data_IF_147685794071
#
_entry.id   IF_147685794071
#
_cell.length_a   1.000
_cell.length_b   1.000
_cell.length_c   1.000
_cell.angle_alpha   90.00
_cell.angle_beta   90.00
_cell.angle_gamma   90.00
#
_symmetry.space_group_name_H-M   'P 1'
#
loop_
_entity.id
_entity.type
_entity.pdbx_description
1 polymer ?
#
# COMPACT_ATOMS: atom_id res chain seq x y z
N UNK A 1 15.84 0.41 15.17
CA UNK A 1 15.85 -0.21 14.27
C UNK A 1 15.31 0.24 13.44
N UNK A 2 15.56 1.23 12.80
CA UNK A 2 15.16 1.37 11.43
C UNK A 2 15.53 0.40 10.44
N UNK A 3 14.20 0.12 9.76
CA UNK A 3 14.04 -1.13 8.73
C UNK A 3 14.48 -0.39 7.38
N UNK A 4 15.95 0.18 6.86
CA UNK A 4 15.76 0.62 5.83
C UNK A 4 15.06 -0.57 4.96
N UNK A 5 13.51 0.49 4.22
CA UNK A 5 13.64 -0.23 3.17
C UNK A 5 13.79 -0.66 1.81
N UNK A 6 13.94 -1.85 1.40
CA UNK A 6 14.69 -2.26 0.40
C UNK A 6 14.33 -1.24 -0.95
N UNK A 7 15.30 -0.54 -1.61
CA UNK A 7 15.07 0.70 -2.60
C UNK A 7 14.35 -0.31 -4.04
N UNK A 8 14.59 -1.56 -3.93
CA UNK A 8 14.48 -2.36 -5.36
C UNK A 8 13.09 -2.83 -5.03
N UNK A 9 12.52 -2.94 -3.46
CA UNK A 9 10.96 -3.00 -3.26
C UNK A 9 9.95 -2.05 -4.60
N UNK A 10 9.09 -2.59 -5.26
CA UNK A 10 7.96 -1.98 -5.92
C UNK A 10 6.91 -1.83 -4.97
N UNK A 11 6.09 -0.72 -5.07
CA UNK A 11 4.76 -0.48 -4.17
C UNK A 11 3.66 -0.69 -4.85
N UNK A 12 2.63 -1.43 -4.49
CA UNK A 12 1.37 -1.88 -5.55
C UNK A 12 0.37 -0.42 -5.63
N UNK A 13 0.25 -0.30 -6.76
CA UNK A 13 -1.06 1.03 -7.32
C UNK A 13 -2.10 0.32 -7.14
N UNK A 14 -2.40 0.91 -6.03
CA UNK A 14 -4.15 0.20 -5.59
C UNK A 14 -5.35 1.48 -6.18
N UNK A 15 -4.51 2.49 -7.41
CA UNK A 15 -5.82 3.38 -7.71
C UNK A 15 -6.16 2.71 -8.66
N UNK A 16 -5.24 1.63 -9.64
CA UNK A 16 -6.02 1.24 -10.79
C UNK A 16 -7.19 -0.16 -10.33
N UNK A 17 -7.34 -0.67 -8.97
CA UNK A 17 -8.33 -1.80 -8.78
C UNK A 17 -9.52 -1.56 -8.72
N UNK A 18 -10.18 -2.58 -9.40
CA UNK A 18 -11.62 -2.46 -9.37
C UNK A 18 -11.71 -2.62 -7.93
N UNK A 19 -13.18 -2.59 -7.72
CA UNK A 19 -14.02 -1.94 -6.08
C UNK A 19 -13.90 -3.67 -5.70
N UNK A 20 -13.77 -4.26 -6.60
CA UNK A 20 -13.90 -6.32 -5.88
C UNK A 20 -12.47 -6.75 -5.90
N UNK A 21 -11.12 -6.13 -6.67
CA UNK A 21 -10.05 -6.31 -6.80
C UNK A 21 -9.33 -5.60 -4.98
N UNK A 22 -10.18 -4.42 -5.10
CA UNK A 22 -9.59 -3.50 -3.42
C UNK A 22 -9.99 -4.41 -2.65
N UNK A 23 -11.39 -4.70 -2.16
CA UNK A 23 -12.14 -5.89 -1.47
C UNK A 23 -11.20 -7.10 -1.41
N UNK A 24 -10.87 -7.34 -2.59
CA UNK A 24 -10.09 -9.32 -2.30
C UNK A 24 -8.76 -8.76 -1.82
N UNK A 25 -8.48 -7.74 -1.79
CA UNK A 25 -7.00 -6.98 -1.02
C UNK A 25 -6.70 -7.55 -0.07
N UNK A 26 -7.62 -6.32 0.48
CA UNK A 26 -8.07 -5.85 2.22
C UNK A 26 -8.53 -6.94 2.84
N UNK A 27 -9.02 -8.11 2.21
CA UNK A 27 -9.50 -9.23 2.74
C UNK A 27 -8.47 -10.22 3.21
N UNK A 28 -7.51 -10.18 2.33
CA UNK A 28 -6.18 -11.03 2.00
C UNK A 28 -5.35 -10.52 3.34
N UNK A 29 -5.09 -9.24 2.90
CA UNK A 29 -3.84 -8.97 3.74
C UNK A 29 -4.65 -8.22 5.33
N UNK A 30 -5.80 -8.85 5.58
CA UNK A 30 -6.26 -8.51 6.86
C UNK A 30 -5.56 -9.70 7.50
N UNK A 31 -5.42 -9.49 8.95
CA UNK A 31 -4.15 -10.21 10.15
C UNK A 31 -5.43 -11.81 10.44
N UNK A 32 -4.87 -12.75 10.95
CA UNK A 32 -5.58 -13.91 11.00
C UNK A 32 -6.61 -13.46 12.24
N UNK A 33 -6.53 -13.17 13.43
CA UNK A 33 -7.35 -12.24 14.50
C UNK A 33 -8.44 -11.59 13.95
N UNK A 34 -8.41 -11.32 12.90
CA UNK A 34 -9.58 -10.24 12.48
C UNK A 34 -10.80 -11.23 12.00
N UNK A 35 -11.87 -11.00 12.53
CA UNK A 35 -13.62 -11.77 11.83
C UNK A 35 -13.12 -11.33 10.54
N UNK A 36 -13.31 -12.02 9.35
CA UNK A 36 -13.68 -11.79 7.80
C UNK A 36 -15.47 -11.20 7.54
N UNK A 37 -15.89 -11.98 8.27
CA UNK A 37 -17.32 -11.79 8.73
C UNK A 37 -17.94 -10.48 8.88
N UNK A 38 -17.26 -10.12 9.63
CA UNK A 38 -17.33 -8.51 10.08
C UNK A 38 -16.63 -7.42 9.73
N UNK A 39 -15.61 -7.50 8.61
CA UNK A 39 -14.68 -6.90 7.95
C UNK A 39 -15.78 -6.96 6.54
N UNK A 40 -16.20 -7.73 6.10
CA UNK A 40 -17.20 -8.07 4.96
C UNK A 40 -18.24 -6.68 4.63
N UNK A 41 -18.84 -7.00 5.83
CA UNK A 41 -19.83 -6.15 6.39
C UNK A 41 -19.54 -4.94 6.27
N UNK A 42 -18.75 -4.32 7.05
CA UNK A 42 -18.35 -3.24 7.06
C UNK A 42 -17.63 -2.76 5.78
N UNK A 43 -17.29 -3.49 4.55
CA UNK A 43 -16.67 -3.30 2.86
C UNK A 43 -17.94 -2.93 2.54
N UNK A 44 -19.20 -3.92 2.94
CA UNK A 44 -20.64 -3.86 2.08
C UNK A 44 -21.14 -1.92 2.29
N UNK A 45 -20.94 -1.08 3.26
CA UNK A 45 -20.86 0.33 3.57
C UNK A 45 -20.17 0.93 2.64
N UNK A 46 -21.29 1.38 1.63
CA UNK A 46 -20.17 2.39 0.61
C UNK A 46 -19.82 3.26 1.32
N UNK A 47 -20.06 4.35 2.04
CA UNK A 47 -19.27 5.54 2.64
C UNK A 47 -18.09 4.86 3.68
N UNK A 48 -18.10 4.18 3.95
CA UNK A 48 -16.88 3.31 4.90
C UNK A 48 -16.12 2.54 3.51
N UNK A 49 -16.32 1.92 2.56
CA UNK A 49 -15.49 1.45 1.48
C UNK A 49 -14.75 2.89 0.78
N UNK A 50 -15.42 3.61 0.74
CA UNK A 50 -15.05 5.10 -0.28
C UNK A 50 -13.87 5.87 0.57
N UNK A 51 -14.16 5.31 2.44
CA UNK A 51 -12.99 5.94 2.98
C UNK A 51 -12.07 5.20 3.15
N UNK A 52 -12.10 3.88 3.77
CA UNK A 52 -10.95 3.15 3.43
C UNK A 52 -9.79 2.89 2.00
N UNK A 53 -10.68 3.32 1.01
CA UNK A 53 -10.07 3.18 -0.16
C UNK A 53 -9.31 4.73 -0.40
N UNK A 54 -9.70 5.30 -0.02
CA UNK A 54 -8.92 6.87 0.16
C UNK A 54 -7.82 7.36 1.16
N UNK A 55 -7.69 6.19 1.66
CA UNK A 55 -7.08 6.46 3.13
C UNK A 55 -5.87 5.44 2.62
N UNK A 56 -6.15 4.60 2.06
CA UNK A 56 -5.26 3.55 1.66
C UNK A 56 -4.02 4.51 0.49
N UNK A 57 -5.07 4.34 -0.98
CA UNK A 57 -3.95 5.49 -1.41
C UNK A 57 -3.52 7.06 -0.82
N UNK A 58 -4.25 7.59 0.01
CA UNK A 58 -3.19 8.49 0.83
C UNK A 58 -1.40 7.75 1.32
N UNK A 59 -2.04 6.64 1.87
CA UNK A 59 -1.03 6.02 2.77
C UNK A 59 0.29 5.91 1.25
N UNK A 60 -0.37 5.02 0.63
CA UNK A 60 0.54 4.60 -0.30
C UNK A 60 1.44 5.48 -1.32
N UNK A 61 0.78 7.17 -1.73
CA UNK A 61 1.04 7.85 -2.19
C UNK A 61 2.57 7.95 -1.14
N UNK A 62 2.17 8.51 0.18
CA UNK A 62 3.51 9.36 0.94
C UNK A 62 4.49 8.31 0.76
N UNK A 63 3.99 6.61 0.60
CA UNK A 63 5.17 5.79 0.93
C UNK A 63 6.24 5.57 -0.73
N UNK A 64 5.13 5.55 -1.93
CA UNK A 64 5.75 5.96 -3.08
C UNK A 64 6.63 7.02 -3.35
N UNK A 65 6.35 8.22 -2.75
CA UNK A 65 7.19 9.72 -2.84
C UNK A 65 8.48 8.84 -1.93
N UNK A 66 8.26 8.35 -0.51
CA UNK A 66 9.83 8.12 0.13
C UNK A 66 10.63 7.16 -0.38
N UNK A 67 9.88 5.75 -1.10
CA UNK A 67 10.42 5.01 -1.80
C UNK A 67 10.95 5.17 -3.11
N UNK A 68 10.33 6.33 -3.69
CA UNK A 68 11.07 6.99 -5.28
C UNK A 68 12.18 7.78 -4.79
N UNK A 69 12.84 8.83 -3.58
CA UNK A 69 13.28 9.90 -2.99
C UNK A 69 14.49 8.30 -2.33
N UNK A 70 14.52 7.45 -1.92
CA UNK A 70 15.36 5.90 -1.74
C UNK A 70 15.87 5.60 -2.43
N UNK A 71 15.16 4.91 -3.59
CA UNK A 71 15.61 4.59 -5.39
C UNK A 71 16.20 5.64 -5.87
N UNK A 72 16.26 6.60 -6.06
CA UNK A 72 17.04 7.78 -6.47
C UNK A 72 18.17 8.31 -5.90
N UNK A 73 18.55 8.15 -4.68
CA UNK A 73 19.59 8.29 -3.57
C UNK A 73 20.70 7.40 -3.67
N UNK A 74 19.94 6.11 -3.89
CA UNK A 74 20.76 4.39 -4.05
C UNK A 74 21.26 4.23 -5.21
N UNK A 75 20.42 4.62 -6.25
CA UNK A 75 21.27 4.69 -8.19
C UNK A 75 22.24 5.10 -8.08
N UNK A 76 21.84 7.28 -7.52
CA UNK A 76 22.62 7.85 -7.73
C UNK A 76 24.47 7.82 -7.04
N UNK A 77 23.78 6.64 -5.44
CA UNK A 77 25.58 6.53 -5.29
C UNK A 77 26.33 5.33 -6.35
N UNK A 78 25.10 4.59 -5.95
CA UNK A 78 26.12 3.30 -7.17
C UNK A 78 26.92 4.25 -8.36
N UNK A 79 26.52 4.64 -9.27
CA UNK A 79 27.14 5.50 -10.48
C UNK A 79 27.83 6.75 -10.04
N UNK A 80 28.05 7.44 -8.58
CA UNK A 80 29.35 7.50 -7.97
C UNK A 80 30.26 6.89 -7.38
N UNK A 81 30.39 5.76 -7.39
CA UNK A 81 31.29 5.11 -6.93
C UNK A 81 31.69 4.23 -7.79
N UNK A 82 31.36 4.21 -9.28
CA UNK A 82 31.66 3.55 -10.53
C UNK A 82 32.95 4.20 -11.02
#
# INVERSE_FOLDING_TARGET
>A
METSSDPTYLLPDYSKLSDSQFTQVLLTSAPTIMNKDKLIELLNQKHIFVFIRQLTQLINKLNCSKLQHEQWSYYSNLGLTE
#
